data_IF_405027430128
#
_entry.id   IF_405027430128
#
_cell.length_a   1.000
_cell.length_b   1.000
_cell.length_c   1.000
_cell.angle_alpha   90.00
_cell.angle_beta   90.00
_cell.angle_gamma   90.00
#
_symmetry.space_group_name_H-M   'P 1'
#
loop_
_entity.id
_entity.type
_entity.pdbx_description
1 polymer ?
#
# COMPACT_ATOMS: atom_id res chain seq x y z
N UNK A 1 -1.70 -31.67 17.81
CA UNK A 1 -1.02 -30.57 17.57
C UNK A 1 -0.98 -28.93 18.09
N UNK A 2 -0.23 -28.48 18.83
CA UNK A 2 -0.08 -27.12 19.38
C UNK A 2 -0.19 -26.15 18.32
N UNK A 3 -1.47 -25.34 18.25
CA UNK A 3 -1.29 -23.89 17.42
C UNK A 3 -0.72 -22.83 17.90
N UNK A 4 0.66 -23.36 18.92
CA UNK A 4 1.27 -21.86 19.31
C UNK A 4 2.50 -22.29 19.48
N UNK A 5 3.56 -21.21 18.97
CA UNK A 5 5.04 -21.51 18.68
C UNK A 5 5.70 -22.03 20.04
N UNK A 6 6.98 -21.98 19.89
CA UNK A 6 8.00 -22.30 21.25
C UNK A 6 7.69 -21.19 22.10
N UNK A 7 7.32 -19.96 21.45
CA UNK A 7 7.35 -18.57 22.50
C UNK A 7 6.05 -18.27 23.42
N UNK A 8 5.10 -19.36 23.08
CA UNK A 8 3.79 -19.36 23.68
C UNK A 8 2.80 -18.13 22.43
N UNK A 9 3.31 -17.66 21.37
CA UNK A 9 2.60 -16.88 20.48
C UNK A 9 1.72 -17.67 19.53
N UNK A 10 0.61 -16.90 18.60
CA UNK A 10 0.02 -17.42 17.62
C UNK A 10 0.61 -17.00 16.13
N UNK A 11 1.05 -16.00 16.53
CA UNK A 11 1.41 -15.18 15.76
C UNK A 11 2.50 -13.74 15.88
N UNK A 12 3.58 -13.10 15.34
CA UNK A 12 4.35 -11.96 15.55
C UNK A 12 3.66 -10.81 16.08
N UNK A 13 2.90 -10.45 14.13
CA UNK A 13 1.97 -9.24 14.55
C UNK A 13 1.27 -8.81 13.53
N UNK A 14 0.70 -7.71 13.16
CA UNK A 14 -0.23 -7.26 11.75
C UNK A 14 0.40 -6.10 11.88
N UNK A 15 0.59 -5.76 10.45
CA UNK A 15 1.37 -4.81 9.70
C UNK A 15 -0.09 -4.26 8.31
N UNK A 16 0.33 -2.75 8.54
CA UNK A 16 -0.95 -2.18 7.25
C UNK A 16 0.14 -1.41 6.52
N UNK A 17 -0.57 -2.05 5.04
CA UNK A 17 0.43 -1.76 4.24
C UNK A 17 0.22 -0.85 3.18
N UNK A 18 0.58 0.47 2.81
CA UNK A 18 -0.10 1.20 2.07
C UNK A 18 0.31 2.51 1.21
N UNK A 19 -0.22 3.85 0.92
CA UNK A 19 0.40 4.97 0.60
C UNK A 19 1.26 5.78 1.49
N UNK A 20 2.07 6.08 1.77
CA UNK A 20 2.94 7.46 2.26
C UNK A 20 3.92 8.37 2.16
N UNK A 21 4.22 9.07 2.52
CA UNK A 21 4.91 10.10 2.22
C UNK A 21 6.19 10.10 2.46
N UNK A 22 6.97 10.69 1.55
CA UNK A 22 6.98 10.86 0.59
C UNK A 22 6.71 10.24 -0.95
N UNK A 23 5.28 10.42 -1.58
CA UNK A 23 5.14 9.72 -2.42
C UNK A 23 6.07 9.24 -3.62
N UNK A 24 6.62 8.04 -3.86
CA UNK A 24 7.64 7.76 -4.65
C UNK A 24 7.16 6.72 -5.88
N UNK A 25 6.85 7.22 -6.64
CA UNK A 25 6.57 6.07 -8.27
C UNK A 25 7.36 5.34 -8.26
N UNK A 26 6.61 3.75 -8.51
CA UNK A 26 6.94 2.61 -9.11
C UNK A 26 7.62 2.81 -10.70
N UNK A 27 7.30 3.28 -11.45
CA UNK A 27 7.08 3.49 -12.69
C UNK A 27 8.27 4.81 -13.52
N UNK A 28 8.31 5.52 -12.32
CA UNK A 28 9.09 6.34 -12.85
C UNK A 28 10.25 7.04 -11.66
N UNK A 29 11.23 7.58 -11.95
CA UNK A 29 11.85 7.83 -11.61
C UNK A 29 11.84 9.17 -10.44
N UNK A 30 11.06 9.70 -9.49
CA UNK A 30 10.31 10.68 -9.60
C UNK A 30 9.70 10.81 -8.01
N UNK A 31 9.83 12.07 -7.33
CA UNK A 31 8.97 12.03 -6.18
C UNK A 31 7.72 12.48 -5.96
N UNK A 32 6.60 12.61 -5.76
CA UNK A 32 5.93 13.43 -5.65
C UNK A 32 4.29 12.57 -6.60
N UNK A 33 3.32 13.13 -6.91
CA UNK A 33 2.37 12.81 -7.82
C UNK A 33 2.53 13.19 -8.99
N UNK A 34 2.79 12.03 -10.21
CA UNK A 34 2.91 12.07 -11.04
C UNK A 34 1.84 11.96 -12.36
N UNK A 35 1.48 13.17 -12.87
CA UNK A 35 0.21 13.02 -14.07
C UNK A 35 0.26 12.06 -15.11
N UNK A 36 0.29 10.54 -14.78
CA UNK A 36 0.16 9.66 -15.75
C UNK A 36 -1.61 9.06 -15.47
N UNK A 37 -2.25 8.08 -16.16
CA UNK A 37 -3.29 7.34 -15.90
C UNK A 37 -3.69 6.53 -15.07
N UNK A 38 -2.45 6.25 -14.29
CA UNK A 38 -2.40 4.95 -13.22
C UNK A 38 -1.20 5.30 -12.66
N UNK A 39 -1.16 5.27 -11.02
CA UNK A 39 -0.47 6.03 -10.42
C UNK A 39 0.05 4.61 -9.54
N UNK A 40 1.23 4.22 -9.24
CA UNK A 40 1.32 3.32 -8.72
C UNK A 40 2.90 3.88 -7.55
N UNK A 41 2.89 3.65 -6.47
CA UNK A 41 3.77 3.96 -5.68
C UNK A 41 4.68 2.91 -4.45
N UNK A 42 6.06 3.12 -4.51
CA UNK A 42 6.13 2.21 -3.41
C UNK A 42 5.34 2.15 -1.79
N UNK A 43 4.53 1.02 -1.59
CA UNK A 43 3.76 0.77 -0.35
C UNK A 43 4.76 1.09 0.74
N UNK A 44 4.58 1.42 1.76
CA UNK A 44 5.02 1.47 2.72
C UNK A 44 4.10 0.88 4.07
N UNK A 45 4.86 0.87 5.26
CA UNK A 45 4.44 -0.01 6.32
C UNK A 45 3.91 1.51 6.94
N UNK A 46 2.28 1.59 7.43
CA UNK A 46 1.60 2.61 7.86
C UNK A 46 1.55 2.47 9.37
N UNK A 47 0.85 1.17 9.51
CA UNK A 47 0.99 1.20 11.15
C UNK A 47 1.88 -0.36 11.56
N UNK A 48 1.52 -1.06 12.96
CA UNK A 48 2.21 -2.48 13.01
C UNK A 48 1.82 -2.71 14.55
N UNK A 49 0.89 -3.95 14.67
CA UNK A 49 1.32 -4.57 16.27
C UNK A 49 2.41 -5.42 16.01
N UNK A 50 2.96 -5.52 17.36
CA UNK A 50 3.86 -6.32 16.99
C UNK A 50 3.80 -7.29 18.72
N UNK A 51 3.63 -8.29 18.83
CA UNK A 51 3.48 -9.10 20.15
C UNK A 51 5.21 -9.37 21.12
N UNK A 52 6.10 -9.73 20.50
CA UNK A 52 7.08 -9.61 20.86
C UNK A 52 8.16 -9.04 20.95
N UNK A 53 7.60 -7.39 20.04
CA UNK A 53 8.90 -6.72 20.34
C UNK A 53 9.95 -6.82 19.04
N UNK A 54 9.59 -7.92 18.40
CA UNK A 54 10.64 -8.08 17.24
C UNK A 54 9.83 -7.08 16.10
N UNK A 55 11.10 -6.68 15.27
CA UNK A 55 10.91 -5.88 14.03
C UNK A 55 10.01 -6.47 12.56
N UNK A 56 9.79 -6.16 11.76
CA UNK A 56 9.34 -6.42 10.84
C UNK A 56 10.76 -6.04 9.98
N UNK A 57 10.26 -7.22 8.63
CA UNK A 57 11.19 -7.01 7.69
C UNK A 57 11.33 -5.51 6.72
N UNK A 58 12.02 -4.81 6.41
CA UNK A 58 12.15 -3.70 6.22
C UNK A 58 11.68 -3.90 4.60
N UNK A 59 11.34 -4.87 4.15
CA UNK A 59 10.54 -5.04 2.68
C UNK A 59 9.47 -5.89 2.83
N UNK A 60 9.37 -5.67 3.65
CA UNK A 60 7.65 -6.61 4.37
C UNK A 60 6.69 -5.83 3.13
N UNK A 61 6.36 -4.51 2.96
CA UNK A 61 5.51 -3.72 2.26
C UNK A 61 5.97 -4.07 0.88
N UNK A 62 6.66 -3.89 0.27
CA UNK A 62 7.20 -4.24 -0.80
C UNK A 62 6.76 -5.55 -1.59
N UNK A 63 7.04 -6.84 -0.57
CA UNK A 63 6.47 -8.09 -0.68
C UNK A 63 5.28 -8.44 -0.60
N UNK A 64 4.65 -7.42 0.47
CA UNK A 64 3.02 -7.75 0.84
C UNK A 64 2.06 -7.30 -0.39
N UNK A 65 2.91 -6.05 -1.22
CA UNK A 65 2.42 -5.37 -2.39
C UNK A 65 3.08 -4.98 -3.43
N UNK A 66 3.14 -6.27 -4.15
CA UNK A 66 4.26 -6.77 -5.27
C UNK A 66 4.10 -5.04 -6.51
N UNK A 67 3.06 -5.08 -7.03
CA UNK A 67 2.73 -4.37 -7.75
C UNK A 67 2.71 -3.04 -7.33
N UNK A 68 2.63 -2.46 -6.10
CA UNK A 68 2.59 -1.43 -5.56
C UNK A 68 1.22 -0.78 -4.86
N UNK A 69 1.09 0.97 -4.89
CA UNK A 69 -0.36 0.92 -4.18
C UNK A 69 -0.82 1.78 -5.62
N UNK A 70 -2.08 1.23 -5.66
CA UNK A 70 -2.80 2.00 -6.92
C UNK A 70 -3.63 2.89 -6.36
N UNK A 71 -3.41 4.38 -7.22
CA UNK A 71 -4.34 5.12 -6.62
C UNK A 71 -5.55 5.80 -7.79
N UNK A 72 -6.67 5.45 -7.08
CA UNK A 72 -7.52 6.05 -7.78
C UNK A 72 -8.35 7.17 -7.40
N UNK A 73 -8.91 7.63 -8.74
CA UNK A 73 -9.61 9.14 -8.49
C UNK A 73 -10.74 8.98 -8.26
N UNK A 74 -12.10 9.79 -7.24
CA UNK A 74 -13.04 9.36 -7.06
C UNK A 74 -13.75 9.08 -8.08
N UNK A 75 -13.60 9.72 -9.42
CA UNK A 75 -14.36 9.25 -10.37
C UNK A 75 -14.56 7.80 -10.70
N UNK A 76 -13.30 7.15 -10.42
CA UNK A 76 -13.15 5.93 -11.21
C UNK A 76 -12.93 4.74 -9.98
N UNK A 77 -13.21 5.16 -8.67
CA UNK A 77 -13.38 4.10 -7.53
C UNK A 77 -14.45 2.94 -7.58
N UNK A 78 -15.64 4.04 -7.84
CA UNK A 78 -16.76 2.88 -8.16
C UNK A 78 -16.51 1.79 -9.30
N UNK A 79 -16.08 2.50 -10.41
CA UNK A 79 -16.08 1.62 -11.50
C UNK A 79 -14.93 0.24 -11.62
N UNK A 80 -14.02 0.56 -10.88
CA UNK A 80 -13.18 -0.35 -10.51
C UNK A 80 -13.29 -1.47 -9.71
N UNK A 81 -14.05 -0.88 -8.52
CA UNK A 81 -14.69 -1.97 -7.81
C UNK A 81 -15.37 -2.92 -8.11
N UNK A 82 -16.34 -2.32 -9.23
CA UNK A 82 -17.50 -3.10 -10.05
C UNK A 82 -17.04 -4.17 -10.75
N UNK A 83 -15.38 -3.93 -11.68
CA UNK A 83 -14.94 -4.64 -12.52
C UNK A 83 -14.20 -5.86 -11.92
N UNK A 84 -14.32 -5.84 -10.90
CA UNK A 84 -13.25 -6.50 -10.08
C UNK A 84 -11.79 -6.87 -10.10
N UNK A 85 -11.30 -5.73 -10.84
CA UNK A 85 -9.85 -5.66 -11.11
C UNK A 85 -9.53 -5.35 -9.42
N UNK A 86 -9.94 -4.15 -8.41
CA UNK A 86 -9.68 -4.03 -7.02
C UNK A 86 -10.65 -4.18 -6.03
N UNK A 87 -11.45 -5.09 -6.27
CA UNK A 87 -12.23 -5.99 -5.17
C UNK A 87 -11.30 -6.30 -4.25
N UNK A 88 -11.53 -6.96 -2.85
CA UNK A 88 -10.86 -7.23 -1.86
C UNK A 88 -9.95 -8.51 -1.83
N UNK A 89 -8.83 -8.92 -1.91
CA UNK A 89 -8.37 -9.97 -2.38
C UNK A 89 -7.12 -10.23 -1.07
N UNK A 90 -8.10 -11.87 -1.06
CA UNK A 90 -6.70 -12.12 0.04
C UNK A 90 -5.67 -13.32 -0.71
N UNK A 91 -4.62 -12.92 0.22
CA UNK A 91 -3.54 -13.79 -0.81
C UNK A 91 -2.33 -13.93 0.40
N UNK A 92 -1.22 -15.29 0.31
CA UNK A 92 -0.47 -15.46 1.51
C UNK A 92 0.87 -15.61 0.28
N UNK A 93 1.93 -15.40 0.92
CA UNK A 93 3.40 -15.37 1.12
C UNK A 93 4.16 -15.66 1.85
N UNK A 94 5.49 -16.51 1.56
CA UNK A 94 6.61 -16.70 2.58
C UNK A 94 7.70 -15.82 1.64
N UNK A 95 8.28 -14.85 3.31
CA UNK A 95 9.68 -14.79 3.07
C UNK A 95 10.40 -15.45 3.67
N UNK A 96 11.94 -15.62 3.47
CA UNK A 96 12.52 -16.35 3.81
C UNK A 96 13.98 -15.59 3.99
N UNK A 97 14.61 -15.44 5.01
CA UNK A 97 15.82 -14.76 5.34
C UNK A 97 17.15 -15.73 4.92
N UNK A 98 18.18 -14.98 5.20
CA UNK A 98 19.39 -15.63 4.35
C UNK A 98 19.80 -16.74 5.76
N UNK A 99 19.41 -17.24 6.49
CA UNK A 99 19.19 -18.12 7.44
C UNK A 99 18.27 -19.22 6.80
N UNK A 100 17.69 -19.14 5.85
CA UNK A 100 16.62 -20.25 5.74
C UNK A 100 15.41 -20.09 6.48
N UNK A 101 15.12 -19.20 7.87
CA UNK A 101 13.92 -18.50 8.73
C UNK A 101 12.90 -18.25 7.30
N UNK A 102 11.87 -18.79 7.78
CA UNK A 102 10.08 -18.31 7.01
C UNK A 102 9.66 -17.67 7.82
N UNK A 103 9.18 -16.54 7.38
CA UNK A 103 7.87 -15.64 7.76
C UNK A 103 6.83 -16.22 6.63
N UNK A 104 5.78 -16.64 7.25
CA UNK A 104 4.04 -16.67 6.87
C UNK A 104 3.58 -14.93 6.62
N UNK A 105 3.25 -14.74 5.85
CA UNK A 105 2.34 -13.27 5.52
C UNK A 105 1.25 -13.93 4.83
N UNK A 106 -0.18 -13.84 5.41
CA UNK A 106 -1.69 -13.66 4.80
C UNK A 106 -2.21 -11.87 4.86
N UNK A 107 -2.31 -11.92 3.79
CA UNK A 107 -2.41 -10.09 3.31
C UNK A 107 -3.78 -10.17 2.75
N UNK A 108 -4.70 -9.41 3.51
CA UNK A 108 -6.06 -8.87 2.89
C UNK A 108 -5.48 -7.33 2.26
N UNK A 109 -5.81 -7.21 0.96
CA UNK A 109 -5.89 -6.44 0.13
C UNK A 109 -7.32 -5.58 -0.28
N UNK A 110 -7.17 -4.49 0.01
CA UNK A 110 -8.43 -3.68 -0.45
C UNK A 110 -8.30 -2.41 -0.93
N UNK A 111 -9.81 -1.05 -0.99
CA UNK A 111 -9.27 -0.40 -2.11
C UNK A 111 -9.85 0.66 -0.43
N UNK A 112 -9.10 1.61 0.37
CA UNK A 112 -9.49 2.61 1.30
C UNK A 112 -8.93 4.14 0.77
N UNK A 113 -9.76 5.04 1.72
CA UNK A 113 -9.49 6.23 1.58
C UNK A 113 -8.24 6.94 1.69
N UNK A 114 -7.24 7.72 0.59
CA UNK A 114 -6.50 8.38 0.90
C UNK A 114 -6.44 8.99 2.00
N UNK A 115 -4.62 8.77 2.60
CA UNK A 115 -4.70 9.80 3.99
C UNK A 115 -4.95 11.04 3.70
N UNK A 116 -5.79 11.83 5.00
CA UNK A 116 -5.49 12.94 4.86
C UNK A 116 -4.22 14.09 4.86
N UNK A 117 -2.99 13.28 5.50
CA UNK A 117 -1.69 13.97 5.44
C UNK A 117 -1.44 13.74 3.60
N UNK A 118 -1.83 12.81 3.18
CA UNK A 118 -1.29 12.87 1.76
C UNK A 118 -1.98 13.89 0.86
N UNK A 119 -3.43 13.91 1.14
CA UNK A 119 -4.66 14.80 -0.06
C UNK A 119 -3.40 15.96 0.53
N UNK A 120 -3.57 16.25 1.71
CA UNK A 120 -2.97 18.04 2.05
C UNK A 120 -2.01 18.39 1.58
N UNK A 121 -0.49 17.26 1.00
CA UNK A 121 0.20 17.70 0.46
C UNK A 121 0.33 17.90 -1.05
N UNK A 122 -0.80 17.23 -1.67
CA UNK A 122 -1.42 17.42 -2.83
C UNK A 122 -1.25 18.65 -3.34
N UNK A 123 -2.45 19.48 -2.31
CA UNK A 123 -2.92 20.53 -2.33
C UNK A 123 -1.61 21.63 -2.19
N UNK A 124 -0.67 21.44 -1.40
CA UNK A 124 0.31 22.30 -1.09
C UNK A 124 1.10 22.53 -2.34
N UNK A 125 1.21 21.63 -3.02
CA UNK A 125 1.76 21.36 -4.54
C UNK A 125 1.22 22.05 -5.52
N UNK A 126 -0.19 22.00 -5.60
CA UNK A 126 -1.00 22.87 -6.45
C UNK A 126 -0.87 24.37 -6.38
N UNK A 127 -0.83 24.72 -5.01
CA UNK A 127 -0.75 26.23 -4.93
C UNK A 127 0.80 27.27 -5.34
N UNK A 128 1.90 26.25 -5.39
CA UNK A 128 2.68 26.61 -6.04
C UNK A 128 3.06 26.84 -7.38
N UNK A 129 2.47 26.26 -7.95
CA UNK A 129 2.00 26.11 -9.77
C UNK A 129 1.56 27.06 -10.61
N UNK A 130 0.42 27.19 -9.83
CA UNK A 130 -0.75 28.21 -10.27
C UNK A 130 -0.13 30.12 -10.66
N UNK A 131 1.10 30.31 -10.05
CA UNK A 131 1.56 31.34 -10.32
C UNK A 131 1.98 31.75 -11.63
N UNK A 132 2.44 30.98 -12.34
CA UNK A 132 3.13 30.87 -14.14
C UNK A 132 2.37 30.73 -15.48
N UNK A 133 1.22 30.98 -15.32
CA UNK A 133 0.47 31.03 -16.46
C UNK A 133 0.35 32.23 -17.71
N UNK A 134 1.72 31.40 -18.54
CA UNK A 134 1.05 31.50 -19.99
C UNK A 134 1.97 30.28 -20.80
N UNK A 135 1.32 29.66 -21.27
CA UNK A 135 1.22 28.11 -21.67
C UNK A 135 0.32 27.08 -21.89
N UNK A 136 -0.37 26.92 -23.26
CA UNK A 136 -1.00 25.75 -23.45
C UNK A 136 -1.85 24.96 -22.76
N UNK A 137 -3.08 24.81 -22.97
CA UNK A 137 -4.05 24.07 -22.15
C UNK A 137 -4.32 22.87 -22.46
N UNK A 138 -3.16 21.72 -23.04
CA UNK A 138 -3.39 20.55 -22.71
C UNK A 138 -3.11 20.18 -21.39
N UNK A 139 -1.95 20.94 -20.63
CA UNK A 139 -1.76 19.83 -19.44
C UNK A 139 -2.27 20.49 -18.27
N UNK A 140 -3.88 21.05 -18.32
CA UNK A 140 -4.71 21.28 -17.41
C UNK A 140 -5.60 20.06 -16.83
N UNK A 141 -5.09 19.17 -17.47
CA UNK A 141 -6.69 18.24 -17.65
C UNK A 141 -5.86 16.41 -16.65
N UNK A 142 -4.88 16.40 -16.06
CA UNK A 142 -3.91 15.87 -15.57
C UNK A 142 -3.35 15.70 -14.38
N UNK A 143 -4.06 16.88 -13.39
CA UNK A 143 -3.62 16.30 -12.03
C UNK A 143 -5.29 15.95 -11.26
N UNK A 144 -4.72 14.82 -10.75
CA UNK A 144 -6.06 14.32 -9.94
C UNK A 144 -6.46 14.78 -8.96
N UNK A 145 -7.47 15.53 -8.47
CA UNK A 145 -7.53 16.08 -6.99
C UNK A 145 -8.20 14.87 -6.10
N UNK A 146 -7.15 14.20 -5.08
CA UNK A 146 -6.72 13.35 -3.92
C UNK A 146 -8.59 13.11 -3.16
N UNK A 147 -9.22 14.62 -2.96
CA UNK A 147 -10.20 14.34 -2.48
C UNK A 147 -11.09 13.69 -3.20
N UNK A 148 -11.22 12.22 -1.83
CA UNK A 148 -12.33 11.35 -2.33
C UNK A 148 -11.83 9.93 -3.27
N UNK A 149 -10.03 10.55 -3.53
CA UNK A 149 -9.49 9.57 -4.37
C UNK A 149 -9.26 8.46 -2.88
N UNK A 150 -9.06 7.38 -3.68
CA UNK A 150 -8.92 5.98 -2.75
C UNK A 150 -7.51 5.59 -3.61
N UNK A 151 -6.85 4.14 -2.31
CA UNK A 151 -5.48 3.98 -2.68
C UNK A 151 -5.56 2.39 -2.28
N UNK A 152 -4.96 1.37 -2.84
CA UNK A 152 -4.90 -0.13 -2.37
C UNK A 152 -4.27 0.16 -1.03
N UNK A 153 -4.39 -0.48 0.09
CA UNK A 153 -4.10 -0.79 1.14
C UNK A 153 -4.01 -2.66 1.58
N UNK A 154 -3.13 -3.04 2.29
CA UNK A 154 -3.02 -4.45 2.58
C UNK A 154 -3.00 -4.40 4.10
N UNK A 155 -3.95 -5.40 4.86
CA UNK A 155 -3.66 -6.08 5.81
C UNK A 155 -2.66 -7.19 6.32
N UNK A 156 -1.95 -7.20 7.02
CA UNK A 156 -1.15 -8.47 6.72
C UNK A 156 -0.85 -9.34 8.66
N UNK A 157 -1.33 -10.33 8.00
CA UNK A 157 -1.12 -11.04 9.07
C UNK A 157 0.49 -11.77 8.95
N UNK A 158 1.16 -11.46 10.35
CA UNK A 158 2.67 -12.35 10.34
C UNK A 158 2.88 -12.89 11.31
N UNK A 159 3.09 -14.44 10.86
CA UNK A 159 3.30 -15.91 11.75
C UNK A 159 5.08 -16.26 11.25
N UNK A 160 5.28 -17.22 12.05
CA UNK A 160 6.21 -17.86 11.98
C UNK A 160 5.58 -19.02 11.66
N UNK A 161 4.57 -19.49 11.78
CA UNK A 161 3.80 -20.70 11.77
C UNK A 161 2.80 -21.12 10.54
N UNK A 162 2.85 -22.33 9.29
CA UNK A 162 3.08 -22.00 8.19
C UNK A 162 1.38 -22.45 7.92
N UNK A 163 0.75 -22.83 9.52
CA UNK A 163 -0.77 -23.03 9.22
C UNK A 163 -1.54 -21.41 8.80
N UNK A 164 -0.84 -21.10 9.16
CA UNK A 164 -2.06 -19.54 9.83
C UNK A 164 -1.65 -18.78 7.91
N UNK A 165 -1.18 -19.29 7.19
CA UNK A 165 -0.85 -18.69 5.99
C UNK A 165 -2.02 -19.79 4.36
N UNK A 166 -2.51 -21.15 5.33
CA UNK A 166 -3.11 -21.23 4.44
C UNK A 166 -4.74 -20.72 4.23
N UNK A 167 -5.11 -20.24 2.93
CA UNK A 167 -6.20 -19.93 2.85
C UNK A 167 -7.03 -21.44 2.85
N UNK A 168 -7.33 -21.90 2.69
CA UNK A 168 -8.39 -22.90 2.05
C UNK A 168 -10.02 -22.61 1.21
#
# INVERSE_FOLDING_TARGET
MSAVGPDGTLFEGFAVCGLALPLTSIDVDGVGLQGRPIFRYKPAVLDQLLLDGKTLPLQLAACCMPDGVELVSASAAGARVKSADLAPRLYSLVLTDEGGKRLYVTCLSYLDAVPPAVQLASCHHFNSTSNNIDGDDEQKQQRLPLLGAQATRALCLVSRLPYLASAE
#
